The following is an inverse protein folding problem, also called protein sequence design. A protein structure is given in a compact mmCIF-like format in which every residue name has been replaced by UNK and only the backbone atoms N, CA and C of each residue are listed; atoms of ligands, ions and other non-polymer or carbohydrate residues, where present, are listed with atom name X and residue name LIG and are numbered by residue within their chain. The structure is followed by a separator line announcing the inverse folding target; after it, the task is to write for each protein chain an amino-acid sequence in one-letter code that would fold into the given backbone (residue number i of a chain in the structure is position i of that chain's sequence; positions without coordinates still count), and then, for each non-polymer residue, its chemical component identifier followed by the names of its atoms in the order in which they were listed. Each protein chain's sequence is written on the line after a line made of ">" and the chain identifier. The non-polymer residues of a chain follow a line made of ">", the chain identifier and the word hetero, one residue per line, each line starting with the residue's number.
data_IF_465999608831
#
_entry.id   IF_465999608831
#
_cell.length_a   1.000
_cell.length_b   1.000
_cell.length_c   1.000
_cell.angle_alpha   90.00
_cell.angle_beta   90.00
_cell.angle_gamma   90.00
#
_symmetry.space_group_name_H-M   'P 1'
#
loop_
_entity.id
_entity.type
_entity.pdbx_description
1 polymer ?
#
# COMPACT_ATOMS: atom_id res chain seq x y z
N UNK A 1 -61.49 -28.89 18.41
CA UNK A 1 -62.57 -28.80 17.76
C UNK A 1 -62.99 -28.39 16.28
N UNK A 2 -62.90 -28.81 15.56
CA UNK A 2 -61.86 -28.35 13.91
C UNK A 2 -62.87 -27.24 13.24
N UNK A 3 -62.39 -26.84 11.74
CA UNK A 3 -63.03 -26.04 10.67
C UNK A 3 -62.01 -25.17 10.09
N UNK A 4 -61.35 -25.25 8.98
CA UNK A 4 -61.50 -25.57 7.87
C UNK A 4 -61.92 -24.46 7.04
N UNK A 5 -61.63 -24.74 5.75
CA UNK A 5 -61.84 -23.48 4.22
C UNK A 5 -61.31 -22.62 3.91
N UNK A 6 -60.61 -21.87 2.63
CA UNK A 6 -60.45 -22.57 1.38
C UNK A 6 -60.93 -21.87 0.52
N UNK A 7 -60.61 -21.25 -0.80
CA UNK A 7 -60.91 -20.61 -1.89
C UNK A 7 -60.92 -19.53 -1.98
N UNK A 8 -59.97 -18.27 -3.36
CA UNK A 8 -60.63 -18.62 -4.90
C UNK A 8 -59.75 -17.23 -5.62
N UNK A 9 -59.54 -18.54 -6.79
CA UNK A 9 -58.73 -17.77 -7.69
C UNK A 9 -59.47 -16.32 -8.66
N UNK A 10 -59.20 -15.48 -9.40
CA UNK A 10 -59.83 -14.81 -10.34
C UNK A 10 -59.26 -14.19 -11.70
N UNK A 11 -59.65 -14.20 -12.31
CA UNK A 11 -59.41 -13.99 -14.35
C UNK A 11 -59.87 -13.59 -15.09
N UNK A 12 -59.35 -12.49 -15.89
CA UNK A 12 -60.36 -11.50 -17.04
C UNK A 12 -59.44 -10.39 -17.44
N UNK A 13 -58.62 -11.00 -18.49
CA UNK A 13 -58.98 -10.61 -20.44
C UNK A 13 -59.25 -8.96 -20.59
N UNK A 14 -58.19 -8.70 -21.71
CA UNK A 14 -58.60 -7.51 -22.38
C UNK A 14 -58.90 -7.45 -23.85
N UNK A 15 -59.85 -6.78 -24.61
CA UNK A 15 -60.27 -6.72 -25.96
C UNK A 15 -59.84 -5.28 -26.50
N UNK A 16 -59.55 -5.10 -27.24
CA UNK A 16 -59.16 -4.08 -28.34
C UNK A 16 -60.45 -3.51 -29.06
N UNK A 17 -60.14 -2.73 -30.25
CA UNK A 17 -59.92 -1.17 -30.27
C UNK A 17 -61.36 -0.29 -31.17
N UNK A 18 -61.22 0.86 -31.23
CA UNK A 18 -61.40 1.91 -32.27
C UNK A 18 -62.22 3.33 -31.91
N UNK A 19 -61.94 4.10 -32.80
CA UNK A 19 -62.37 5.30 -33.44
C UNK A 19 -62.59 6.72 -32.44
N UNK A 20 -62.89 8.04 -32.73
CA UNK A 20 -62.22 8.58 -33.89
C UNK A 20 -61.75 9.87 -33.25
N UNK A 21 -61.02 10.80 -34.37
CA UNK A 21 -61.22 12.20 -34.81
C UNK A 21 -61.65 13.39 -33.95
N UNK A 22 -61.03 14.13 -33.85
CA UNK A 22 -61.12 15.54 -33.88
C UNK A 22 -59.88 16.52 -34.81
N UNK A 23 -60.50 17.21 -36.31
CA UNK A 23 -59.67 18.29 -36.72
C UNK A 23 -58.68 18.76 -36.65
N UNK A 24 -57.75 18.73 -37.83
CA UNK A 24 -56.90 20.52 -38.53
C UNK A 24 -57.52 21.42 -38.31
N UNK A 25 -56.80 22.38 -37.88
CA UNK A 25 -56.83 23.95 -38.38
C UNK A 25 -54.96 24.27 -38.56
N UNK A 26 -54.69 24.62 -40.10
CA UNK A 26 -53.39 25.06 -40.62
C UNK A 26 -53.99 26.52 -40.73
N UNK A 27 -52.64 27.16 -40.30
CA UNK A 27 -51.76 28.34 -41.34
C UNK A 27 -50.54 29.14 -40.00
N UNK A 28 -50.10 30.00 -40.54
CA UNK A 28 -49.00 29.85 -41.95
C UNK A 28 -47.28 29.47 -41.01
N UNK A 29 -47.03 29.08 -42.27
CA UNK A 29 -44.87 29.22 -41.75
C UNK A 29 -44.11 30.52 -41.32
N UNK A 30 -43.62 30.13 -40.39
CA UNK A 30 -42.08 31.25 -40.26
C UNK A 30 -40.61 29.97 -40.37
N UNK A 31 -39.95 30.91 -41.33
CA UNK A 31 -38.68 30.24 -41.71
C UNK A 31 -37.58 30.51 -40.23
N UNK A 32 -36.31 29.41 -40.59
CA UNK A 32 -35.13 30.01 -40.42
C UNK A 32 -34.67 29.11 -38.74
N UNK A 33 -34.29 28.44 -39.03
CA UNK A 33 -33.41 27.18 -37.84
C UNK A 33 -32.72 25.77 -38.09
N UNK A 34 -31.97 25.79 -39.26
CA UNK A 34 -31.70 23.97 -39.06
C UNK A 34 -30.21 24.99 -39.38
N UNK A 35 -29.33 25.24 -38.25
CA UNK A 35 -27.82 24.92 -38.05
C UNK A 35 -27.98 25.29 -36.32
N UNK A 36 -27.81 24.21 -35.79
CA UNK A 36 -27.43 23.85 -33.88
C UNK A 36 -27.54 22.48 -33.48
N UNK A 37 -27.14 21.45 -34.45
CA UNK A 37 -26.70 20.35 -33.89
C UNK A 37 -25.42 19.60 -34.68
N UNK A 38 -24.93 20.63 -34.77
CA UNK A 38 -23.50 20.15 -34.72
C UNK A 38 -22.03 20.59 -34.51
N UNK A 39 -22.20 21.91 -33.53
CA UNK A 39 -21.35 22.35 -32.36
C UNK A 39 -21.23 21.58 -31.21
N UNK A 40 -21.68 21.13 -30.44
CA UNK A 40 -21.83 20.15 -29.22
C UNK A 40 -21.32 18.84 -29.46
N UNK A 41 -21.57 18.23 -30.49
CA UNK A 41 -20.77 16.76 -31.09
C UNK A 41 -19.21 16.58 -31.35
N UNK A 42 -19.16 18.00 -31.53
CA UNK A 42 -17.08 18.45 -32.12
C UNK A 42 -16.44 18.71 -30.68
N UNK A 43 -17.69 19.92 -29.28
CA UNK A 43 -17.20 20.02 -28.51
C UNK A 43 -16.81 18.89 -27.24
N UNK A 44 -17.77 18.05 -27.27
CA UNK A 44 -17.65 16.77 -26.38
C UNK A 44 -16.42 15.66 -27.01
N UNK A 45 -16.14 15.60 -27.91
CA UNK A 45 -14.70 14.69 -28.26
C UNK A 45 -13.71 15.17 -28.25
N UNK A 46 -13.42 16.85 -27.59
CA UNK A 46 -12.22 17.41 -27.23
C UNK A 46 -12.05 17.02 -25.33
N UNK A 47 -13.05 16.02 -24.69
CA UNK A 47 -12.65 16.21 -23.31
C UNK A 47 -12.81 14.25 -22.80
N UNK A 48 -12.78 13.97 -23.91
CA UNK A 48 -12.09 12.50 -23.51
C UNK A 48 -11.12 12.26 -23.59
N UNK A 49 -9.57 12.20 -22.51
CA UNK A 49 -8.60 12.09 -22.90
C UNK A 49 -8.51 10.47 -23.51
N UNK A 50 -8.37 10.41 -24.62
CA UNK A 50 -7.49 9.24 -25.10
C UNK A 50 -6.65 8.99 -24.40
N UNK A 51 -6.44 7.75 -24.24
CA UNK A 51 -5.77 6.75 -23.23
C UNK A 51 -4.26 6.91 -24.04
N UNK A 52 -3.80 7.67 -24.59
CA UNK A 52 -2.35 7.99 -25.00
C UNK A 52 -1.80 6.53 -23.93
N UNK A 53 -0.85 5.79 -24.80
CA UNK A 53 -0.05 5.08 -23.81
C UNK A 53 1.14 5.55 -22.97
N UNK A 54 1.11 5.56 -22.12
CA UNK A 54 2.05 5.84 -21.03
C UNK A 54 3.50 6.21 -21.34
N UNK A 55 3.94 7.17 -22.01
CA UNK A 55 5.09 6.89 -22.39
C UNK A 55 5.98 7.05 -21.40
N UNK A 56 6.43 6.25 -20.72
CA UNK A 56 7.48 6.07 -19.92
C UNK A 56 8.58 7.43 -19.34
N UNK A 57 8.28 8.16 -18.41
CA UNK A 57 8.53 9.97 -18.92
C UNK A 57 10.41 9.83 -18.14
N UNK A 58 10.32 9.10 -17.27
CA UNK A 58 11.70 8.43 -16.59
C UNK A 58 12.65 7.44 -17.38
N UNK A 59 13.48 7.54 -17.34
CA UNK A 59 14.49 6.73 -18.61
C UNK A 59 16.26 7.14 -18.47
N UNK A 60 16.43 8.57 -18.40
CA UNK A 60 17.40 9.22 -18.36
C UNK A 60 18.09 8.83 -17.17
N UNK A 61 19.14 9.65 -17.15
CA UNK A 61 20.20 9.59 -15.66
C UNK A 61 19.81 10.82 -14.70
N UNK A 62 19.47 11.51 -14.94
CA UNK A 62 18.33 12.48 -13.73
C UNK A 62 17.13 13.17 -14.03
N UNK A 63 16.29 12.93 -13.44
CA UNK A 63 14.91 12.77 -13.57
C UNK A 63 14.52 14.02 -12.51
N UNK A 64 13.37 14.91 -12.82
CA UNK A 64 12.86 15.69 -11.62
C UNK A 64 11.24 16.24 -11.65
N UNK A 65 10.67 15.68 -11.05
CA UNK A 65 9.06 15.62 -11.27
C UNK A 65 8.88 16.62 -10.00
N UNK A 66 8.07 17.58 -10.86
CA UNK A 66 7.79 19.54 -9.94
C UNK A 66 5.88 19.23 -10.30
N UNK A 67 5.30 18.30 -11.17
CA UNK A 67 4.09 18.19 -11.09
C UNK A 67 3.44 16.93 -11.13
N UNK A 68 1.99 17.08 -11.83
CA UNK A 68 1.29 15.44 -11.65
C UNK A 68 1.30 14.84 -12.85
N UNK A 69 1.90 13.57 -12.68
CA UNK A 69 2.36 12.59 -13.36
C UNK A 69 1.37 11.21 -13.63
N UNK A 70 0.53 10.80 -14.42
CA UNK A 70 -0.13 9.99 -14.37
C UNK A 70 0.04 8.71 -15.55
N UNK A 71 1.27 8.26 -15.41
CA UNK A 71 2.46 7.66 -16.29
C UNK A 71 3.52 7.00 -15.71
N UNK A 72 3.85 5.97 -15.81
CA UNK A 72 4.54 5.21 -15.07
C UNK A 72 6.35 5.74 -15.46
N UNK A 73 7.29 5.73 -14.04
CA UNK A 73 8.75 5.92 -14.57
C UNK A 73 9.61 5.05 -14.55
N UNK A 74 10.01 4.89 -15.41
CA UNK A 74 10.76 3.64 -15.69
C UNK A 74 12.52 3.77 -15.44
N UNK A 75 12.99 4.38 -14.30
CA UNK A 75 14.78 4.08 -14.29
C UNK A 75 15.52 2.73 -14.60
N UNK A 76 15.49 2.49 -15.87
CA UNK A 76 16.16 1.87 -16.89
C UNK A 76 17.72 2.03 -16.72
N UNK A 77 18.17 3.60 -16.50
CA UNK A 77 19.69 3.64 -16.58
C UNK A 77 20.06 3.65 -15.61
N UNK A 78 21.94 2.87 -14.95
CA UNK A 78 22.00 2.56 -13.87
C UNK A 78 22.62 4.19 -13.51
N UNK A 79 22.81 4.20 -12.42
CA UNK A 79 23.51 5.89 -11.53
C UNK A 79 22.21 6.47 -12.08
N UNK A 80 21.11 6.51 -12.14
CA UNK A 80 19.76 7.11 -12.45
C UNK A 80 19.53 8.20 -11.32
N UNK A 81 19.17 9.50 -11.25
CA UNK A 81 18.06 9.81 -9.97
C UNK A 81 17.15 10.40 -10.19
N UNK A 82 16.16 9.80 -9.24
CA UNK A 82 14.15 10.69 -9.79
C UNK A 82 14.51 11.43 -8.42
N UNK A 83 14.13 12.61 -8.69
CA UNK A 83 13.18 13.26 -7.32
C UNK A 83 12.08 13.79 -7.94
N UNK A 84 11.44 13.46 -6.74
CA UNK A 84 9.77 14.12 -6.55
C UNK A 84 9.88 15.41 -5.60
N UNK A 85 9.29 16.32 -5.97
CA UNK A 85 9.56 17.00 -4.82
C UNK A 85 7.91 17.57 -4.47
N UNK A 86 7.81 18.43 -3.32
CA UNK A 86 6.59 18.69 -2.68
C UNK A 86 5.89 18.96 -3.54
N UNK A 87 5.70 19.23 -4.53
CA UNK A 87 4.47 19.69 -6.03
C UNK A 87 4.09 18.24 -6.65
N UNK A 88 4.98 17.11 -6.40
CA UNK A 88 5.61 16.71 -7.47
C UNK A 88 4.52 15.36 -7.40
N UNK A 89 3.79 14.65 -8.48
CA UNK A 89 3.13 14.07 -7.91
C UNK A 89 3.41 12.70 -8.83
N UNK A 90 4.02 11.08 -8.61
CA UNK A 90 3.37 10.32 -9.52
C UNK A 90 2.53 9.31 -9.22
N UNK A 91 1.20 8.88 -10.21
CA UNK A 91 0.11 8.60 -9.76
C UNK A 91 0.26 7.68 -11.00
N UNK A 92 0.21 5.85 -11.24
CA UNK A 92 -0.11 5.33 -11.90
C UNK A 92 -1.50 4.76 -11.68
N UNK A 93 -2.27 4.69 -13.25
CA UNK A 93 -3.20 3.69 -13.25
C UNK A 93 -2.99 2.04 -13.58
N UNK A 94 -2.92 1.48 -13.18
CA UNK A 94 -2.69 0.01 -13.72
C UNK A 94 -1.90 -1.11 -13.89
N UNK A 95 -0.61 0.28 -13.53
CA UNK A 95 0.89 0.12 -13.08
C UNK A 95 1.86 0.38 -12.18
N UNK A 96 2.91 -0.14 -12.43
CA UNK A 96 4.45 0.27 -11.34
C UNK A 96 3.68 1.95 -11.32
N UNK A 97 4.37 2.65 -10.49
CA UNK A 97 4.30 3.99 -10.63
C UNK A 97 5.82 4.62 -10.95
N UNK A 98 6.55 4.06 -10.04
CA UNK A 98 8.07 3.66 -10.48
C UNK A 98 8.50 2.64 -11.00
N UNK A 99 9.32 1.72 -12.04
CA UNK A 99 10.11 0.94 -11.73
C UNK A 99 11.55 0.85 -11.99
N UNK A 100 12.60 0.25 -11.57
CA UNK A 100 13.64 0.79 -11.22
C UNK A 100 14.42 -0.54 -12.03
N UNK A 101 15.06 -0.42 -13.38
CA UNK A 101 15.75 -1.70 -14.00
C UNK A 101 17.02 -1.59 -14.11
N UNK A 102 17.74 -0.10 -13.76
CA UNK A 102 18.98 0.46 -13.75
C UNK A 102 19.59 -0.07 -12.61
N UNK A 103 20.90 -0.31 -12.18
CA UNK A 103 21.64 -0.45 -10.93
C UNK A 103 22.05 0.78 -10.41
N UNK A 104 22.35 0.92 -8.96
CA UNK A 104 22.36 2.08 -7.98
C UNK A 104 21.87 3.48 -8.58
N UNK A 105 20.45 3.49 -8.46
CA UNK A 105 19.93 4.45 -8.53
C UNK A 105 19.38 5.10 -7.06
N UNK A 106 19.25 6.25 -7.09
CA UNK A 106 18.98 7.34 -6.35
C UNK A 106 17.68 8.03 -6.18
N UNK A 107 16.66 7.85 -5.54
CA UNK A 107 15.97 8.09 -5.45
C UNK A 107 15.24 9.75 -4.02
N UNK A 108 14.70 10.37 -4.29
CA UNK A 108 14.33 11.41 -3.32
C UNK A 108 13.02 11.90 -3.55
N UNK A 109 12.15 11.37 -2.71
CA UNK A 109 10.60 11.74 -2.85
C UNK A 109 10.42 12.72 -1.59
N UNK A 110 9.79 13.94 -2.25
CA UNK A 110 9.49 14.64 -0.80
C UNK A 110 7.76 15.18 -1.35
N UNK A 111 7.37 14.56 -2.51
CA UNK A 111 5.66 14.45 -3.07
C UNK A 111 5.21 12.99 -2.60
N UNK A 112 4.60 12.75 -3.87
CA UNK A 112 3.76 11.90 -3.68
C UNK A 112 4.09 10.86 -4.57
N UNK A 113 3.77 9.52 -4.66
CA UNK A 113 3.79 8.42 -5.51
C UNK A 113 3.40 7.26 -5.02
N UNK A 114 2.30 7.01 -6.17
CA UNK A 114 0.93 6.59 -5.87
C UNK A 114 0.47 5.50 -6.77
N UNK A 115 0.21 4.31 -6.20
CA UNK A 115 -0.94 3.54 -7.18
C UNK A 115 -2.34 3.47 -6.52
N UNK A 116 -3.61 3.46 -7.74
CA UNK A 116 -4.65 3.89 -7.42
C UNK A 116 -5.14 2.24 -7.03
N UNK A 117 -4.95 1.68 -8.07
CA UNK A 117 -5.59 0.11 -8.40
C UNK A 117 -4.91 -1.00 -8.30
N UNK A 118 -4.21 -0.89 -9.41
CA UNK A 118 -2.94 -2.09 -9.43
C UNK A 118 -1.22 -1.89 -9.27
N UNK A 119 -0.48 -2.64 -9.58
CA UNK A 119 0.55 -2.26 -9.51
C UNK A 119 1.79 -2.00 -8.52
N UNK A 120 2.50 -1.52 -8.01
CA UNK A 120 3.47 -1.53 -7.06
C UNK A 120 3.95 0.29 -7.12
N UNK A 121 3.72 1.07 -5.65
CA UNK A 121 4.34 1.95 -6.21
C UNK A 121 5.69 2.79 -6.44
N UNK A 122 6.42 1.89 -6.04
CA UNK A 122 7.84 1.27 -6.05
C UNK A 122 8.30 -0.24 -6.50
N UNK A 123 8.65 -0.53 -7.54
CA UNK A 123 9.46 -1.94 -7.88
C UNK A 123 10.84 -1.79 -7.95
N UNK A 124 11.52 -2.28 -7.24
CA UNK A 124 12.90 -2.17 -7.26
C UNK A 124 13.71 -3.60 -8.36
N UNK A 125 13.83 -3.49 -9.43
CA UNK A 125 14.45 -4.80 -10.39
C UNK A 125 15.81 -4.59 -10.37
N UNK A 126 16.53 -3.30 -10.55
CA UNK A 126 17.88 -3.60 -11.13
C UNK A 126 18.95 -2.79 -10.02
N UNK A 127 18.15 -2.18 -8.74
CA UNK A 127 19.55 -1.57 -7.86
C UNK A 127 19.25 -0.04 -7.47
N UNK A 128 18.75 0.09 -6.23
CA UNK A 128 18.60 1.31 -5.30
C UNK A 128 19.70 1.70 -4.36
N UNK A 129 20.31 2.79 -4.93
CA UNK A 129 21.58 2.94 -3.74
C UNK A 129 21.01 3.08 -2.39
N UNK A 130 20.10 4.14 -2.64
CA UNK A 130 19.22 5.15 -1.69
C UNK A 130 17.95 5.92 -1.96
N UNK A 131 16.93 5.64 -1.20
CA UNK A 131 15.70 5.98 -1.13
C UNK A 131 15.63 6.89 0.55
N UNK A 132 14.92 8.08 -0.34
CA UNK A 132 15.14 8.98 0.67
C UNK A 132 13.26 9.29 0.83
N UNK A 133 12.27 8.98 1.51
CA UNK A 133 11.44 9.52 1.37
C UNK A 133 10.69 10.53 2.99
N UNK A 134 10.81 11.51 2.19
CA UNK A 134 10.10 12.30 3.44
C UNK A 134 8.25 13.05 2.62
N UNK A 135 7.75 12.89 1.87
CA UNK A 135 6.74 12.72 1.41
C UNK A 135 6.03 11.33 1.70
N UNK A 136 4.72 11.05 0.95
CA UNK A 136 3.97 10.01 0.46
C UNK A 136 4.52 9.12 -1.04
N UNK A 137 4.84 7.65 -0.13
CA UNK A 137 5.00 6.42 -1.40
C UNK A 137 3.21 5.76 -0.83
N UNK A 138 2.39 5.49 -1.61
CA UNK A 138 0.99 4.78 -1.11
C UNK A 138 0.91 3.81 -2.04
N UNK A 139 0.34 3.15 -1.63
CA UNK A 139 -0.71 1.89 -2.67
C UNK A 139 -2.03 1.64 -2.22
N UNK A 140 -2.98 1.61 -2.82
CA UNK A 140 -4.26 1.23 -2.36
C UNK A 140 -5.13 0.15 -2.97
N UNK A 141 -4.68 -0.29 -4.11
CA UNK A 141 -5.19 -1.58 -4.54
C UNK A 141 -5.19 -2.60 -3.35
N UNK A 142 -5.77 -4.09 -3.88
CA UNK A 142 -5.88 -5.02 -3.22
C UNK A 142 -4.23 -5.76 -3.69
N UNK A 143 -3.84 -6.54 -2.29
CA UNK A 143 -2.66 -6.86 -2.67
C UNK A 143 -1.35 -6.36 -3.69
N UNK A 144 -1.33 -5.09 -3.46
CA UNK A 144 -0.62 -4.25 -3.78
C UNK A 144 0.17 -4.06 -2.69
N UNK A 145 2.01 -3.16 -2.88
CA UNK A 145 2.77 -2.83 -2.06
C UNK A 145 3.25 -1.27 -2.75
N UNK A 146 3.56 -0.33 -1.56
CA UNK A 146 4.33 0.72 -1.63
C UNK A 146 5.56 0.26 -2.17
N UNK A 147 6.14 -0.54 -1.85
CA UNK A 147 7.77 -1.09 -2.31
C UNK A 147 7.86 -2.52 -2.54
N UNK A 148 7.76 -2.81 -3.46
CA UNK A 148 8.00 -3.96 -3.38
C UNK A 148 9.51 -4.38 -3.94
N UNK A 149 10.57 -5.22 -3.48
CA UNK A 149 11.96 -4.99 -3.55
C UNK A 149 12.66 -6.41 -4.02
N UNK A 150 12.91 -6.37 -5.15
CA UNK A 150 13.75 -7.93 -5.49
C UNK A 150 14.72 -7.82 -5.94
N UNK A 151 15.55 -6.39 -5.40
CA UNK A 151 17.08 -6.85 -5.61
C UNK A 151 17.80 -6.06 -4.62
N UNK A 152 18.96 -5.40 -4.27
CA UNK A 152 19.46 -4.64 -3.69
C UNK A 152 18.98 -3.22 -3.22
N UNK A 153 18.51 -2.74 -2.18
CA UNK A 153 18.47 -1.35 -1.27
C UNK A 153 19.47 -1.10 -0.20
N UNK A 154 20.35 0.03 -0.74
CA UNK A 154 21.31 0.16 -0.45
C UNK A 154 20.34 0.73 1.20
N UNK A 155 20.34 1.76 0.93
CA UNK A 155 19.32 2.55 2.23
C UNK A 155 17.50 3.08 1.57
N UNK A 156 16.89 2.41 2.75
CA UNK A 156 15.74 3.17 2.39
C UNK A 156 15.46 3.90 3.92
N UNK A 157 15.24 4.99 4.05
CA UNK A 157 15.42 6.36 4.89
C UNK A 157 14.26 7.18 4.74
N UNK A 158 12.96 6.62 5.43
CA UNK A 158 11.81 6.86 5.88
C UNK A 158 11.50 7.55 7.09
N UNK A 159 11.34 9.04 6.46
CA UNK A 159 10.87 10.14 7.06
C UNK A 159 9.46 11.05 7.06
N UNK A 160 8.86 10.04 5.78
CA UNK A 160 7.32 10.89 5.62
C UNK A 160 6.33 9.41 5.95
N UNK A 161 5.66 9.48 4.98
CA UNK A 161 4.93 7.95 4.93
C UNK A 161 5.04 7.04 3.64
N UNK A 162 5.06 5.75 4.29
CA UNK A 162 5.15 4.38 3.13
C UNK A 162 3.67 4.00 3.92
N UNK A 163 2.76 3.71 2.88
CA UNK A 163 1.77 3.46 2.59
C UNK A 163 0.94 1.94 1.87
N UNK A 164 0.52 0.73 2.44
CA UNK A 164 -0.52 0.09 1.61
C UNK A 164 -1.55 -0.27 2.36
N UNK A 165 -2.95 -0.37 1.47
CA UNK A 165 -4.16 -0.80 1.85
C UNK A 165 -4.20 -2.42 1.97
N UNK A 166 -3.60 -3.02 0.32
CA UNK A 166 -4.15 -4.17 0.35
C UNK A 166 -2.92 -5.52 0.60
N UNK A 167 -2.20 -4.77 0.70
CA UNK A 167 -0.47 -5.90 1.03
C UNK A 167 0.43 -5.24 1.73
N UNK A 168 1.79 -5.46 1.64
CA UNK A 168 2.70 -4.81 2.62
C UNK A 168 3.01 -3.67 2.32
N UNK A 169 3.12 -2.57 3.27
CA UNK A 169 3.53 -1.43 2.87
C UNK A 169 5.13 -1.77 2.39
N UNK A 170 5.85 -2.49 2.66
CA UNK A 170 7.51 -2.64 2.58
C UNK A 170 7.46 -4.26 2.62
N UNK A 171 7.72 -4.84 1.35
CA UNK A 171 7.94 -6.16 0.93
C UNK A 171 9.24 -6.29 -0.13
N UNK A 172 10.32 -6.71 0.85
CA UNK A 172 11.38 -7.23 0.54
C UNK A 172 10.95 -8.89 0.00
N UNK A 173 11.25 -9.00 -0.95
CA UNK A 173 10.85 -10.58 -1.55
C UNK A 173 12.30 -11.36 -1.62
N UNK A 174 12.36 -12.77 -1.99
CA UNK A 174 13.29 -14.03 -1.37
C UNK A 174 14.46 -13.07 -1.55
N UNK A 175 14.91 -12.81 -3.23
CA UNK A 175 15.60 -12.48 -3.35
C UNK A 175 16.50 -10.61 -3.21
N UNK A 176 15.50 -10.12 -2.72
CA UNK A 176 15.50 -8.63 -2.32
C UNK A 176 16.28 -8.77 -1.43
N UNK A 177 17.28 -7.61 -1.02
CA UNK A 177 18.06 -6.96 -0.24
C UNK A 177 17.78 -5.76 0.80
N UNK A 178 17.77 -5.21 1.87
CA UNK A 178 17.61 -3.79 2.26
C UNK A 178 19.08 -3.76 3.10
N UNK A 179 19.76 -3.30 2.80
CA UNK A 179 20.89 -3.30 3.94
C UNK A 179 20.45 -2.60 5.48
N UNK A 180 19.77 -0.90 4.90
CA UNK A 180 19.39 -0.67 6.00
C UNK A 180 17.89 -0.66 5.99
N UNK A 181 16.85 -0.26 6.77
CA UNK A 181 15.62 0.10 6.91
C UNK A 181 15.51 1.60 7.48
N UNK A 182 15.77 2.62 7.58
CA UNK A 182 15.90 3.34 8.30
C UNK A 182 14.34 4.52 8.73
N UNK A 183 13.45 4.05 9.96
CA UNK A 183 12.28 4.46 10.18
C UNK A 183 12.44 5.78 11.05
N UNK A 184 12.10 6.83 10.73
CA UNK A 184 11.58 8.30 11.76
C UNK A 184 10.44 8.59 11.39
N UNK A 185 9.67 8.36 10.18
CA UNK A 185 8.26 8.85 9.90
C UNK A 185 7.58 7.61 10.25
N UNK A 186 6.18 7.47 9.15
CA UNK A 186 4.98 6.76 9.36
C UNK A 186 5.51 5.33 8.08
N UNK A 187 5.08 4.36 8.66
CA UNK A 187 5.21 2.67 7.51
C UNK A 187 3.86 2.40 8.41
N UNK A 188 3.24 1.78 7.68
CA UNK A 188 1.80 1.26 7.75
C UNK A 188 1.30 0.46 6.26
N UNK A 189 0.22 -0.60 7.11
CA UNK A 189 -0.31 -1.63 6.52
C UNK A 189 -1.38 -2.39 6.85
N UNK A 190 -2.41 -2.43 5.80
CA UNK A 190 -3.97 -3.26 6.31
C UNK A 190 -3.19 -4.49 6.55
N UNK A 191 -2.05 -5.16 6.17
CA UNK A 191 -1.65 -6.47 6.41
C UNK A 191 -0.12 -6.74 7.31
N UNK A 192 1.11 -6.58 6.38
CA UNK A 192 1.72 -5.93 7.01
C UNK A 192 2.80 -4.69 6.60
N UNK A 193 3.40 -4.50 7.92
CA UNK A 193 3.98 -2.92 7.58
C UNK A 193 5.21 -3.26 6.71
N UNK A 194 6.10 -4.18 7.34
CA UNK A 194 7.34 -5.05 6.46
C UNK A 194 7.34 -6.35 7.27
N UNK A 195 7.08 -6.78 5.68
CA UNK A 195 7.28 -8.27 5.44
C UNK A 195 8.48 -8.91 4.52
N UNK A 196 9.26 -9.79 4.88
CA UNK A 196 10.63 -10.30 4.57
C UNK A 196 10.56 -11.43 4.15
N UNK A 197 10.75 -11.65 3.09
CA UNK A 197 11.20 -13.32 2.69
C UNK A 197 12.60 -13.26 2.17
N UNK A 198 13.37 -12.12 2.15
CA UNK A 198 14.66 -12.38 1.75
C UNK A 198 16.01 -11.63 2.88
N UNK A 199 16.35 -10.52 2.62
CA UNK A 199 17.38 -10.26 3.95
C UNK A 199 17.38 -8.69 3.88
N UNK A 200 17.19 -8.71 5.30
CA UNK A 200 17.49 -6.97 5.96
C UNK A 200 18.44 -6.69 6.42
N UNK A 201 19.53 -6.22 6.72
CA UNK A 201 20.41 -6.01 7.60
C UNK A 201 19.94 -5.64 8.77
N UNK A 202 19.97 -3.91 8.44
CA UNK A 202 19.29 -3.23 10.04
C UNK A 202 17.87 -2.96 9.70
N UNK A 203 16.84 -3.07 10.64
CA UNK A 203 15.57 -2.06 10.49
C UNK A 203 15.64 -1.45 12.33
N UNK A 204 15.92 -0.07 12.07
CA UNK A 204 15.95 0.77 12.47
C UNK A 204 14.56 1.44 12.84
N UNK A 205 13.81 1.63 13.70
CA UNK A 205 12.68 2.37 13.82
C UNK A 205 12.89 3.32 14.92
N UNK A 206 12.49 4.36 14.84
CA UNK A 206 12.57 6.04 15.62
C UNK A 206 11.07 6.06 15.55
N UNK A 207 10.56 6.21 14.43
CA UNK A 207 8.97 6.40 14.28
C UNK A 207 8.20 5.65 14.45
N UNK A 208 6.75 5.24 13.38
CA UNK A 208 5.87 4.36 13.79
C UNK A 208 5.93 3.53 12.62
N UNK A 209 5.71 2.32 12.95
CA UNK A 209 5.31 1.10 12.01
C UNK A 209 4.26 0.13 12.62
N UNK A 210 2.78 0.45 11.49
CA UNK A 210 2.13 -0.43 12.09
C UNK A 210 1.38 -1.06 11.08
N UNK A 211 0.76 -2.51 11.55
CA UNK A 211 0.22 -3.61 10.39
C UNK A 211 -0.95 -3.60 11.65
N UNK A 212 -1.81 -4.49 10.50
CA UNK A 212 -3.07 -4.93 11.18
C UNK A 212 -3.13 -6.24 11.11
N UNK A 213 -2.59 -7.19 10.73
CA UNK A 213 -2.39 -8.76 10.38
C UNK A 213 -1.13 -9.19 11.12
N UNK A 214 0.03 -8.58 10.78
CA UNK A 214 1.05 -8.27 12.14
C UNK A 214 2.12 -6.88 11.21
N UNK A 215 2.48 -6.42 11.93
CA UNK A 215 3.16 -5.22 11.73
C UNK A 215 4.37 -5.94 11.00
N UNK A 216 5.52 -6.55 11.88
CA UNK A 216 6.58 -6.77 11.15
C UNK A 216 6.31 -8.22 10.82
N UNK A 217 7.12 -8.96 9.70
CA UNK A 217 6.53 -10.04 9.18
C UNK A 217 8.05 -10.97 8.93
N UNK A 218 8.79 -11.65 9.29
CA UNK A 218 9.75 -12.78 8.73
C UNK A 218 9.45 -13.80 8.70
N UNK A 219 8.94 -14.37 7.30
CA UNK A 219 9.07 -15.43 6.98
C UNK A 219 9.79 -16.56 7.15
N UNK A 220 9.84 -17.83 7.02
CA UNK A 220 10.86 -18.87 6.99
C UNK A 220 12.00 -18.77 6.33
N UNK A 221 12.30 -17.96 5.29
CA UNK A 221 13.35 -17.77 4.46
C UNK A 221 14.08 -16.49 4.78
N UNK A 222 13.15 -15.84 5.54
CA UNK A 222 13.69 -14.78 5.84
C UNK A 222 14.93 -14.26 6.68
N UNK A 223 15.92 -13.23 6.42
CA UNK A 223 16.43 -12.86 7.32
C UNK A 223 16.85 -11.37 7.78
N UNK A 224 17.02 -11.22 9.12
CA UNK A 224 16.61 -9.95 9.89
C UNK A 224 17.87 -10.12 10.65
N UNK A 225 19.44 -9.31 10.23
CA UNK A 225 20.49 -8.92 11.15
C UNK A 225 20.19 -8.44 12.79
N UNK A 226 19.37 -7.53 12.61
CA UNK A 226 18.81 -6.99 13.96
C UNK A 226 17.55 -5.88 13.76
N UNK A 227 16.68 -5.88 14.78
CA UNK A 227 15.69 -5.15 15.06
C UNK A 227 15.75 -4.19 15.89
N UNK A 228 15.83 -2.56 15.50
CA UNK A 228 16.01 -1.02 16.80
C UNK A 228 15.03 -0.93 16.97
N UNK A 229 14.23 -0.87 17.66
CA UNK A 229 12.89 -0.14 18.03
C UNK A 229 13.55 0.67 18.87
N UNK A 230 13.09 2.20 19.22
CA UNK A 230 13.41 3.35 19.96
C UNK A 230 11.89 4.38 19.94
N UNK A 231 11.09 3.99 18.81
CA UNK A 231 9.89 4.27 18.34
C UNK A 231 8.26 3.38 18.89
N UNK A 232 7.56 3.15 18.08
CA UNK A 232 6.21 2.46 18.06
C UNK A 232 6.19 1.23 17.49
N UNK A 233 5.88 0.22 17.22
CA UNK A 233 5.80 -1.08 16.36
C UNK A 233 4.23 -1.18 17.26
N UNK A 234 3.54 -1.13 16.51
CA UNK A 234 1.76 -1.32 16.76
C UNK A 234 1.29 -2.30 15.94
N UNK A 235 0.50 -3.92 16.42
CA UNK A 235 -0.50 -4.54 15.85
C UNK A 235 -1.57 -3.64 16.07
N UNK A 236 -2.36 -3.13 15.24
CA UNK A 236 -3.82 -1.88 15.30
C UNK A 236 -5.12 -2.81 14.45
N UNK A 237 -5.29 -3.62 16.08
CA UNK A 237 -6.86 -4.70 15.53
C UNK A 237 -7.79 -3.85 14.65
N UNK A 238 -8.43 -4.24 13.68
CA UNK A 238 -9.29 -4.22 13.19
C UNK A 238 -10.50 -3.95 14.00
N UNK A 239 -11.55 -2.98 14.59
CA UNK A 239 -12.47 -2.91 15.10
C UNK A 239 -13.62 -2.82 13.33
N UNK A 240 -14.28 -3.69 13.60
CA UNK A 240 -15.49 -3.57 12.16
C UNK A 240 -15.16 -4.17 10.75
N UNK A 241 -14.35 -4.26 10.30
CA UNK A 241 -14.30 -4.77 8.86
C UNK A 241 -14.38 -6.40 8.79
N UNK A 242 -15.34 -7.28 7.97
CA UNK A 242 -15.52 -8.59 7.41
C UNK A 242 -14.01 -8.96 6.73
N UNK A 243 -13.41 -9.09 7.42
CA UNK A 243 -12.17 -9.75 6.57
C UNK A 243 -12.22 -11.02 6.44
N UNK A 244 -11.63 -11.52 5.02
CA UNK A 244 -11.65 -12.58 4.05
C UNK A 244 -10.32 -13.56 4.54
N UNK A 245 -9.82 -13.54 5.82
CA UNK A 245 -8.91 -14.31 6.10
C UNK A 245 -9.02 -14.22 7.74
N UNK A 246 -8.60 -15.68 8.36
CA UNK A 246 -8.64 -15.78 9.68
C UNK A 246 -7.58 -15.37 10.59
N UNK A 247 -7.03 -13.60 10.78
CA UNK A 247 -5.96 -13.57 11.48
C UNK A 247 -6.57 -12.75 12.63
N UNK A 248 -6.71 -13.68 14.16
CA UNK A 248 -6.97 -12.87 15.07
C UNK A 248 -6.02 -12.46 16.16
N UNK A 249 -5.05 -12.27 15.58
CA UNK A 249 -3.32 -12.60 16.32
C UNK A 249 -2.98 -10.74 16.08
N UNK A 250 -2.94 -9.97 17.06
CA UNK A 250 -2.26 -8.66 16.95
C UNK A 250 -0.95 -8.92 17.11
N UNK A 251 -0.44 -9.53 16.38
CA UNK A 251 1.37 -9.64 16.50
C UNK A 251 1.87 -8.31 15.58
N UNK A 252 2.88 -7.73 16.67
CA UNK A 252 3.75 -6.61 16.42
C UNK A 252 4.75 -7.41 15.62
N UNK A 253 5.13 -8.45 15.99
CA UNK A 253 6.34 -9.22 15.12
C UNK A 253 6.03 -10.39 14.81
N UNK A 254 5.84 -11.40 13.74
CA UNK A 254 5.74 -12.54 13.53
C UNK A 254 7.47 -12.93 13.06
N UNK A 255 8.19 -13.74 14.08
CA UNK A 255 9.71 -14.30 13.38
C UNK A 255 9.75 -15.60 12.98
N UNK A 256 9.51 -16.41 11.74
CA UNK A 256 9.63 -17.56 11.33
C UNK A 256 10.55 -18.07 11.15
N UNK A 257 10.98 -16.99 10.23
CA UNK A 257 13.33 -16.92 9.63
C UNK A 257 13.88 -16.83 10.91
N UNK A 258 14.98 -16.40 10.45
CA UNK A 258 16.39 -15.93 11.28
C UNK A 258 16.29 -14.34 12.02
N UNK A 259 16.71 -14.12 13.25
CA UNK A 259 16.85 -13.15 13.86
C UNK A 259 18.10 -13.00 14.42
N UNK A 260 19.57 -12.66 13.84
CA UNK A 260 20.59 -12.83 14.14
C UNK A 260 21.15 -11.87 15.15
N UNK A 261 21.11 -10.76 15.54
CA UNK A 261 21.16 -10.33 16.55
C UNK A 261 20.09 -9.62 17.19
N UNK A 262 19.26 -10.37 16.78
CA UNK A 262 17.85 -10.28 17.87
C UNK A 262 17.29 -8.66 17.89
N UNK A 263 16.12 -8.40 19.03
CA UNK A 263 15.39 -7.16 18.75
C UNK A 263 15.94 -6.69 20.33
N UNK A 264 16.79 -5.33 19.49
CA UNK A 264 17.05 -4.12 20.84
C UNK A 264 15.35 -3.50 21.15
N UNK A 265 14.76 -3.31 21.75
CA UNK A 265 13.97 -2.54 21.77
C UNK A 265 14.14 -1.69 23.44
N UNK A 266 14.18 0.00 22.83
CA UNK A 266 13.98 1.02 23.41
C UNK A 266 12.64 1.77 24.02
N UNK A 267 11.69 1.74 23.12
CA UNK A 267 10.60 2.12 22.73
C UNK A 267 9.17 0.77 23.11
N UNK A 268 8.23 1.19 22.20
CA UNK A 268 7.23 0.52 22.66
C UNK A 268 6.25 -0.30 21.71
N UNK A 269 6.80 -1.58 21.39
CA UNK A 269 6.03 -2.82 21.06
C UNK A 269 4.50 -3.39 21.74
N UNK A 270 3.38 -2.61 20.72
CA UNK A 270 2.09 -2.85 20.99
C UNK A 270 1.39 -3.89 20.50
N UNK A 271 1.30 -5.24 20.95
CA UNK A 271 1.25 -6.73 20.19
C UNK A 271 1.72 -7.98 21.00
N UNK A 272 1.49 -9.01 20.34
CA UNK A 272 2.15 -10.24 20.85
C UNK A 272 4.07 -9.92 19.62
N UNK A 273 4.45 -10.96 20.66
CA UNK A 273 5.95 -10.86 20.05
C UNK A 273 6.13 -12.51 19.89
N UNK A 274 6.40 -13.05 18.53
CA UNK A 274 6.81 -14.09 18.23
C UNK A 274 8.15 -14.29 17.73
N UNK A 275 9.23 -14.57 19.00
CA UNK A 275 10.88 -14.52 18.21
C UNK A 275 11.06 -15.68 17.43
N UNK A 276 10.51 -16.54 17.12
CA UNK A 276 10.98 -18.18 16.59
C UNK A 276 12.01 -18.14 17.57
N UNK A 277 13.54 -18.37 17.27
CA UNK A 277 14.80 -18.61 17.74
C UNK A 277 15.62 -17.13 18.79
N UNK A 278 14.80 -16.27 18.35
CA UNK A 278 15.39 -14.89 18.48
C UNK A 278 15.69 -14.56 20.00
N UNK A 279 16.70 -13.65 20.26
CA UNK A 279 16.66 -13.11 21.64
C UNK A 279 15.96 -11.37 21.48
N UNK A 280 14.89 -10.94 22.37
CA UNK A 280 14.50 -10.39 22.66
C UNK A 280 15.10 -9.39 23.63
N UNK A 281 15.58 -7.78 23.81
CA UNK A 281 16.03 -6.89 24.57
C UNK A 281 15.20 -5.81 25.25
N UNK A 282 14.22 -6.10 26.17
CA UNK A 282 14.06 -4.92 26.82
C UNK A 282 15.17 -3.86 27.57
N UNK A 283 15.25 -2.59 26.63
CA UNK A 283 16.57 -1.46 26.84
C UNK A 283 16.14 -1.16 27.99
N UNK A 284 16.55 -0.56 28.57
CA UNK A 284 16.14 0.57 29.78
C UNK A 284 14.55 0.66 29.86
N UNK A 285 14.13 1.67 31.33
CA UNK A 285 13.03 1.77 31.70
C UNK A 285 11.86 2.45 30.69
N UNK A 286 11.93 2.69 29.79
CA UNK A 286 10.17 3.26 28.75
C UNK A 286 10.46 2.06 27.87
N UNK A 287 11.20 0.96 28.05
CA UNK A 287 11.26 -0.40 27.18
C UNK A 287 10.02 -1.25 27.56
N UNK A 288 9.00 -1.18 26.62
CA UNK A 288 7.47 -1.63 27.29
C UNK A 288 7.05 -3.01 26.12
N UNK A 289 6.61 -3.87 25.95
CA UNK A 289 5.75 -4.84 25.28
C UNK A 289 4.47 -5.38 25.98
N UNK A 290 3.57 -5.05 25.20
CA UNK A 290 2.09 -4.95 25.81
C UNK A 290 1.55 -6.42 25.76
N UNK A 291 1.76 -7.16 24.49
CA UNK A 291 0.87 -8.22 24.07
C UNK A 291 2.45 -9.65 24.76
N UNK A 292 1.46 -10.94 24.56
CA UNK A 292 2.77 -12.17 24.70
C UNK A 292 3.34 -12.14 23.74
N UNK A 293 4.49 -12.43 24.69
CA UNK A 293 6.08 -13.02 24.16
C UNK A 293 6.04 -14.43 23.65
N UNK A 294 6.38 -14.64 22.79
CA UNK A 294 6.83 -16.21 22.41
C UNK A 294 7.91 -16.70 21.64
N UNK A 295 8.41 -17.58 22.13
CA UNK A 295 9.50 -18.14 21.21
C UNK A 295 9.24 -19.69 21.40
N UNK A 296 10.61 -20.40 20.12
CA UNK A 296 10.66 -21.35 19.93
C UNK A 296 12.13 -21.64 20.95
N UNK A 297 12.89 -23.15 20.59
CA UNK A 297 14.16 -23.11 21.12
C UNK A 297 15.23 -21.87 21.35
N UNK A 298 15.78 -21.55 22.35
CA UNK A 298 16.60 -20.87 21.87
C UNK A 298 16.33 -19.10 21.82
N UNK A 299 15.42 -19.17 21.90
CA UNK A 299 14.80 -17.77 22.26
C UNK A 299 14.85 -17.28 23.66
N UNK A 300 15.09 -16.18 23.81
CA UNK A 300 15.22 -15.46 25.46
C UNK A 300 14.88 -14.15 25.33
N UNK A 301 14.43 -13.74 26.54
CA UNK A 301 14.10 -12.44 26.72
C UNK A 301 15.09 -11.77 28.17
N UNK A 302 15.65 -10.73 27.92
CA UNK A 302 16.88 -10.29 28.47
C UNK A 302 16.17 -8.62 29.02
N UNK A 303 15.77 -8.30 30.48
CA UNK A 303 15.49 -7.38 30.86
C UNK A 303 16.74 -6.43 31.25
N UNK A 304 17.16 -4.80 30.56
CA UNK A 304 18.24 -4.33 30.70
C UNK A 304 17.88 -3.19 31.59
N UNK A 305 17.12 -3.59 32.50
CA UNK A 305 16.17 -2.00 32.87
C UNK A 305 15.22 -2.78 34.13
N UNK A 306 14.88 -1.51 34.73
CA UNK A 306 13.80 -2.19 35.86
C UNK A 306 12.60 -2.92 35.35
N UNK A 307 12.55 -4.39 36.24
CA UNK A 307 10.97 -4.80 35.70
C UNK A 307 9.73 -4.91 36.51
N UNK A 308 8.93 -4.42 36.19
CA UNK A 308 7.73 -4.21 36.72
C UNK A 308 6.28 -5.28 36.27
N UNK A 309 6.29 -5.73 37.33
CA UNK A 309 4.93 -6.85 37.02
C UNK A 309 3.68 -6.26 37.50
N UNK A 310 2.88 -5.91 36.73
CA UNK A 310 1.86 -5.57 36.87
C UNK A 310 0.45 -6.17 36.87
#
# INVERSE_FOLDING_TARGET
>A
MAQARSTRSKKTRYCSPSQAETAFRLLPRARSGAILASAVAAALHGLVPTAAGAASLCGGGTTTITDAQNSMCDLASSNATLTVTESGSITAGGFNAVEVRGSNVTMVNRGNIHVDVEGTAIVNLGGIADLTNTGTISATGPMVYAIGNIQQIGTLDNRGTISAWGGNAIYNQLSGNIDNLVNSGTINSSVAAIGNDGHIGQLVNDGTISGRSATITNSATGTIDEIVNRGTIEAVPLLGFVAFAPFPTADAIVNLGTITNGISNYGLIQGNVQLGSAQLRLEGDASRVTGLVSGGADSSVVVKGKFKIH
#
